data_IF_682465165828
#
_entry.id   IF_682465165828
#
_cell.length_a   1.000
_cell.length_b   1.000
_cell.length_c   1.000
_cell.angle_alpha   90.00
_cell.angle_beta   90.00
_cell.angle_gamma   90.00
#
_symmetry.space_group_name_H-M   'P 1'
#
loop_
_entity.id
_entity.type
_entity.pdbx_description
1 polymer ?
#
# COMPACT_ATOMS: atom_id res chain seq x y z
N UNK A 1 21.44 10.62 -8.11
CA UNK A 1 20.94 10.44 -8.18
C UNK A 1 20.23 10.68 -6.75
N UNK A 2 20.51 11.60 -6.82
CA UNK A 2 19.18 11.84 -5.77
C UNK A 2 17.95 11.88 -6.56
N UNK A 3 18.06 11.99 -7.60
CA UNK A 3 16.78 11.68 -8.32
C UNK A 3 15.81 11.24 -7.66
N UNK A 4 16.34 10.29 -7.54
CA UNK A 4 15.49 9.58 -6.47
C UNK A 4 14.77 10.21 -5.58
N UNK A 5 15.41 11.21 -4.94
CA UNK A 5 14.37 11.70 -4.13
C UNK A 5 12.74 11.84 -5.03
N UNK A 6 12.90 11.80 -5.87
CA UNK A 6 11.74 12.27 -6.61
C UNK A 6 10.59 11.21 -7.21
N UNK A 7 9.75 11.04 -5.79
CA UNK A 7 8.35 9.76 -6.27
C UNK A 7 7.00 10.36 -6.92
N UNK A 8 6.78 9.33 -7.47
CA UNK A 8 5.63 9.65 -8.42
C UNK A 8 4.53 9.02 -8.04
N UNK A 9 4.53 9.65 -6.73
CA UNK A 9 3.35 9.26 -6.16
C UNK A 9 2.07 10.57 -5.32
N UNK A 10 0.46 10.28 -5.77
CA UNK A 10 -0.10 10.90 -4.83
C UNK A 10 -0.15 10.85 -3.27
N UNK A 11 -0.52 11.36 -2.52
CA UNK A 11 -0.71 10.81 -1.27
C UNK A 11 -1.58 12.03 -0.48
N UNK A 12 -2.09 11.70 0.95
CA UNK A 12 -2.98 12.71 1.48
C UNK A 12 -2.93 11.63 3.12
N UNK A 13 -2.61 12.97 3.94
CA UNK A 13 -2.49 12.37 5.34
C UNK A 13 -3.82 11.95 6.23
N UNK A 14 -3.36 10.30 7.10
CA UNK A 14 -5.12 10.44 7.47
C UNK A 14 -4.64 9.93 8.74
N UNK A 15 -5.09 10.20 9.85
CA UNK A 15 -4.89 9.74 11.33
C UNK A 15 -5.12 8.60 11.08
N UNK A 16 -4.06 7.74 12.08
CA UNK A 16 -3.53 6.54 12.31
C UNK A 16 -3.80 6.31 13.90
N UNK A 17 -3.78 5.08 13.77
CA UNK A 17 -4.05 4.25 15.87
C UNK A 17 -2.71 4.05 16.09
N UNK A 18 -1.75 4.25 15.03
CA UNK A 18 -0.45 4.30 15.58
C UNK A 18 0.27 4.26 14.43
N UNK A 19 2.24 4.37 14.65
CA UNK A 19 2.73 4.89 13.59
C UNK A 19 3.02 3.16 12.68
N UNK A 20 3.45 3.61 11.21
CA UNK A 20 3.37 2.78 11.09
C UNK A 20 4.44 2.81 9.66
N UNK A 21 5.60 2.18 9.15
CA UNK A 21 6.63 1.83 8.59
C UNK A 21 6.23 2.10 7.16
N UNK A 22 7.08 3.30 6.42
CA UNK A 22 6.51 3.22 4.90
C UNK A 22 6.38 1.92 4.49
N UNK A 23 5.70 1.64 2.90
CA UNK A 23 5.47 0.36 2.46
C UNK A 23 4.09 -0.55 3.00
N UNK A 24 3.94 0.10 3.84
CA UNK A 24 2.98 -0.54 4.88
C UNK A 24 1.28 -0.66 4.11
N UNK A 25 1.07 -2.16 4.04
CA UNK A 25 -0.80 -1.38 2.95
C UNK A 25 -1.49 -1.05 4.56
N UNK A 26 -2.61 -0.69 4.15
CA UNK A 26 -3.29 0.52 5.28
C UNK A 26 -4.81 -0.05 4.61
N UNK A 27 -5.74 0.01 6.16
CA UNK A 27 -6.85 -0.28 5.93
C UNK A 27 -7.91 1.16 6.43
N UNK A 28 -8.78 1.23 6.04
CA UNK A 28 -9.83 1.94 6.67
C UNK A 28 -10.05 1.46 8.19
N UNK A 29 -10.00 2.08 9.24
CA UNK A 29 -10.55 1.16 10.16
C UNK A 29 -9.92 1.59 11.72
N UNK A 30 -9.62 0.66 12.72
CA UNK A 30 -9.27 1.09 13.97
C UNK A 30 -10.19 1.55 14.92
N UNK A 31 -8.92 2.87 15.94
CA UNK A 31 -9.92 3.40 16.88
C UNK A 31 -8.91 4.77 16.10
N UNK A 32 -8.47 5.03 14.75
CA UNK A 32 -8.80 6.44 14.21
C UNK A 32 -9.22 6.30 13.14
N UNK A 33 -8.65 6.42 12.12
CA UNK A 33 -8.79 6.28 10.59
C UNK A 33 -8.76 5.14 9.64
N UNK A 34 -7.47 5.15 9.68
CA UNK A 34 -6.46 3.88 9.49
C UNK A 34 -5.80 3.23 9.87
N UNK A 35 -5.53 1.61 9.63
CA UNK A 35 -4.85 1.14 10.62
C UNK A 35 -4.05 0.00 9.73
N UNK A 36 -3.09 -1.04 9.89
CA UNK A 36 -2.54 -1.48 9.47
C UNK A 36 -3.49 -3.13 8.74
N UNK A 37 -3.21 -3.38 7.37
CA UNK A 37 -3.81 -4.60 7.00
C UNK A 37 -3.84 -5.32 7.89
N UNK A 38 -4.38 -6.60 8.02
CA UNK A 38 -4.36 -8.11 8.86
C UNK A 38 -5.34 -9.20 8.45
N UNK A 39 -5.87 -9.08 6.75
CA UNK A 39 -6.94 -9.95 6.84
C UNK A 39 -6.60 -9.95 5.08
N UNK A 40 -6.47 -11.16 4.40
CA UNK A 40 -6.34 -11.59 3.02
C UNK A 40 -7.71 -10.90 2.44
N UNK A 41 -7.31 -10.01 1.55
CA UNK A 41 -8.48 -9.46 0.51
C UNK A 41 -9.43 -8.33 1.29
N UNK A 42 -8.60 -7.88 1.83
CA UNK A 42 -10.20 -6.92 2.64
C UNK A 42 -10.33 -5.88 1.73
N UNK A 43 -11.57 -5.77 1.92
CA UNK A 43 -12.29 -4.33 0.63
C UNK A 43 -12.14 -3.03 1.43
N UNK A 44 -11.84 -2.79 2.88
CA UNK A 44 -11.30 -1.42 3.01
C UNK A 44 -10.37 -1.04 2.95
N UNK A 45 -9.68 -1.24 1.51
CA UNK A 45 -8.04 -0.70 1.10
C UNK A 45 -7.89 0.86 1.41
N UNK A 46 -7.11 1.39 2.33
CA UNK A 46 -7.13 2.91 2.23
C UNK A 46 -6.07 3.19 1.10
N UNK A 47 -4.85 2.10 0.97
CA UNK A 47 -3.26 2.48 0.47
C UNK A 47 -1.97 2.15 1.20
N UNK A 48 -1.30 2.50 0.54
CA UNK A 48 0.27 1.85 1.02
C UNK A 48 1.17 3.55 1.42
N UNK A 49 1.31 3.15 3.03
CA UNK A 49 2.28 4.34 3.67
C UNK A 49 3.37 4.49 2.88
N UNK A 50 3.72 6.11 2.48
CA UNK A 50 4.52 6.74 1.71
C UNK A 50 5.72 7.88 2.65
N UNK A 51 6.65 7.80 2.03
CA UNK A 51 7.24 9.42 3.01
C UNK A 51 7.24 10.74 2.33
N UNK A 52 7.61 10.56 1.16
CA UNK A 52 8.15 11.86 0.32
C UNK A 52 7.21 11.75 -0.93
N UNK A 53 6.14 11.99 -0.91
CA UNK A 53 5.52 11.70 -2.28
C UNK A 53 5.81 12.98 -2.74
N UNK A 54 5.08 13.03 -4.24
CA UNK A 54 5.20 14.31 -5.17
C UNK A 54 4.49 15.55 -4.62
N UNK A 55 3.19 14.82 -4.23
CA UNK A 55 2.05 15.64 -3.84
C UNK A 55 1.51 15.09 -2.76
N UNK A 56 1.18 15.93 -1.63
CA UNK A 56 0.67 15.64 -0.41
C UNK A 56 -0.73 16.66 -0.23
N UNK A 57 -1.77 16.03 0.16
CA UNK A 57 -3.17 16.53 0.04
C UNK A 57 -3.17 16.40 1.53
N UNK A 58 -4.05 16.90 2.70
CA UNK A 58 -4.30 17.25 3.69
C UNK A 58 -3.37 17.74 4.81
N UNK A 59 -2.26 18.31 3.69
CA UNK A 59 -0.86 18.54 4.70
C UNK A 59 -0.75 18.95 6.03
N UNK A 60 -1.68 20.05 6.62
CA UNK A 60 -2.19 20.58 7.93
C UNK A 60 -2.53 19.31 8.77
N UNK A 61 -2.71 18.09 8.34
CA UNK A 61 -3.72 17.28 9.91
C UNK A 61 -2.73 17.40 10.45
N UNK A 62 -3.17 17.44 11.82
CA UNK A 62 -2.09 17.01 12.96
C UNK A 62 -2.81 15.81 13.80
N UNK A 63 -2.34 14.91 14.44
CA UNK A 63 -2.66 14.24 15.45
C UNK A 63 -1.04 13.39 16.21
N UNK A 64 -1.73 12.52 17.18
CA UNK A 64 -1.02 11.78 17.50
C UNK A 64 -0.62 10.99 16.32
N UNK A 65 -0.55 10.10 15.80
CA UNK A 65 0.03 9.39 14.81
C UNK A 65 -0.61 9.89 13.15
N UNK A 66 0.05 10.42 12.46
CA UNK A 66 -0.36 10.75 11.35
C UNK A 66 0.29 10.11 10.11
N UNK A 67 -0.39 9.66 9.32
CA UNK A 67 0.13 8.36 8.35
C UNK A 67 -0.43 9.70 6.68
N UNK A 68 0.84 9.68 5.99
CA UNK A 68 0.68 9.61 4.72
C UNK A 68 0.53 8.02 3.84
N UNK A 69 -0.51 8.53 3.31
CA UNK A 69 -1.25 7.11 2.26
C UNK A 69 -1.09 7.79 0.71
N UNK A 70 -0.18 6.72 -0.28
CA UNK A 70 -0.23 6.98 -1.53
C UNK A 70 -1.75 6.51 -2.24
N UNK A 71 -2.10 7.11 -2.62
CA UNK A 71 -3.73 6.94 -2.89
C UNK A 71 -3.28 6.80 -4.86
N UNK A 72 -2.20 6.67 -5.55
CA UNK A 72 -2.24 6.88 -6.59
C UNK A 72 -0.35 7.08 -7.02
N UNK A 73 -0.24 6.08 -8.21
CA UNK A 73 0.81 6.49 -8.80
C UNK A 73 1.96 5.25 -8.49
N UNK A 74 3.19 5.70 -8.24
CA UNK A 74 4.23 4.85 -8.07
C UNK A 74 4.99 4.28 -6.57
N UNK A 75 4.68 2.89 -6.25
CA UNK A 75 4.84 3.56 -4.78
C UNK A 75 5.80 1.98 -4.17
N UNK A 76 7.00 1.84 -3.55
CA UNK A 76 7.27 0.53 -3.06
C UNK A 76 6.09 -0.18 -2.26
N UNK A 77 5.77 -1.32 -1.73
CA UNK A 77 5.09 -1.94 -1.42
C UNK A 77 5.58 -2.97 -0.58
N UNK A 78 5.15 -3.39 0.44
CA UNK A 78 5.56 -4.91 1.28
C UNK A 78 4.85 -5.80 0.71
N UNK A 79 5.22 -6.68 0.11
CA UNK A 79 4.39 -8.56 -0.52
C UNK A 79 5.12 -9.68 0.31
N UNK A 80 3.90 -10.42 0.16
CA UNK A 80 4.09 -12.01 0.39
C UNK A 80 4.24 -12.31 -0.82
N UNK A 81 5.26 -13.52 -1.34
CA UNK A 81 5.38 -13.46 -2.73
C UNK A 81 4.96 -14.81 -2.84
N UNK A 82 5.01 -15.64 -4.03
CA UNK A 82 5.69 -15.19 -5.24
C UNK A 82 4.70 -13.66 -5.97
N UNK A 83 5.44 -12.51 -6.44
CA UNK A 83 4.79 -11.74 -7.23
C UNK A 83 5.30 -11.90 -8.46
N UNK A 84 4.05 -11.46 -9.93
CA UNK A 84 4.82 -11.72 -11.07
C UNK A 84 4.65 -10.27 -11.36
N UNK A 85 5.78 -9.55 -12.83
CA UNK A 85 5.15 -8.26 -12.90
C UNK A 85 3.31 -7.94 -13.54
N UNK A 86 3.11 -7.62 -13.47
CA UNK A 86 1.45 -7.55 -14.00
C UNK A 86 0.50 -7.73 -12.86
N UNK A 87 1.30 -8.09 -12.06
CA UNK A 87 -0.23 -9.17 -10.84
C UNK A 87 -1.00 -8.15 -10.30
N UNK A 88 -2.54 -8.74 -10.14
CA UNK A 88 -2.85 -7.24 -9.06
C UNK A 88 -2.51 -8.19 -7.45
N UNK A 89 -2.38 -6.63 -6.81
CA UNK A 89 -2.36 -7.37 -5.48
C UNK A 89 -3.81 -6.72 -4.70
N UNK A 90 -3.25 -7.98 -3.57
CA UNK A 90 -4.67 -7.83 -2.70
C UNK A 90 -4.03 -8.33 -1.42
N UNK A 91 -4.77 -7.50 -0.36
CA UNK A 91 -3.86 -7.57 1.05
C UNK A 91 -4.26 -8.94 1.55
N UNK A 92 -2.71 -9.15 1.95
CA UNK A 92 -2.10 -10.88 3.05
C UNK A 92 -2.38 -10.76 3.54
N UNK A 93 -3.07 -11.99 4.57
CA UNK A 93 -3.30 -12.07 6.00
C UNK A 93 -1.80 -11.86 6.83
N UNK A 94 -0.69 -11.42 5.85
CA UNK A 94 0.32 -11.20 6.98
C UNK A 94 0.26 -9.89 6.93
N UNK A 95 0.42 -9.10 8.37
CA UNK A 95 -0.58 -7.66 8.40
C UNK A 95 0.96 -7.02 7.38
N UNK A 96 -0.25 -6.17 6.59
CA UNK A 96 0.65 -4.98 6.25
C UNK A 96 1.30 -5.01 4.63
N UNK A 97 1.21 -6.32 4.31
CA UNK A 97 1.25 -6.66 3.50
C UNK A 97 1.08 -6.90 1.78
N UNK A 98 0.92 -6.88 0.61
CA UNK A 98 -0.01 -7.54 -0.42
C UNK A 98 0.75 -9.07 -0.58
N UNK A 99 -0.31 -9.68 -1.36
CA UNK A 99 -0.25 -10.63 -2.32
C UNK A 99 -0.34 -10.91 -3.23
N UNK A 100 -0.26 -11.36 -4.41
CA UNK A 100 -1.13 -11.60 -5.99
C UNK A 100 -2.59 -12.15 -5.73
N UNK A 101 -3.13 -11.34 -6.40
CA UNK A 101 -4.83 -12.35 -6.28
C UNK A 101 -4.68 -13.64 -6.55
N UNK A 102 -5.56 -14.22 -6.23
CA UNK A 102 -5.65 -15.90 -6.81
C UNK A 102 -6.21 -15.96 -8.24
N UNK A 103 -6.81 -14.95 -8.34
CA UNK A 103 -7.72 -15.01 -10.20
C UNK A 103 -7.06 -13.49 -10.94
N UNK A 104 -7.03 -13.90 -12.10
CA UNK A 104 -7.04 -13.04 -12.95
C UNK A 104 -7.69 -11.52 -12.84
N UNK A 105 -7.40 -10.06 -13.02
CA UNK A 105 -8.09 -9.32 -12.68
C UNK A 105 -9.26 -8.86 -12.51
N UNK A 106 -9.24 -9.02 -13.60
CA UNK A 106 -11.08 -8.96 -13.67
C UNK A 106 -12.22 -9.65 -12.55
N UNK A 107 -11.37 -11.03 -11.71
CA UNK A 107 -12.10 -11.52 -10.89
C UNK A 107 -12.24 -10.50 -9.75
N UNK A 108 -11.20 -9.54 -9.67
CA UNK A 108 -11.00 -9.12 -7.92
C UNK A 108 -12.22 -7.90 -8.21
N UNK A 109 -12.72 -7.87 -7.00
CA UNK A 109 -13.25 -6.61 -6.97
C UNK A 109 -12.45 -5.64 -6.91
N UNK A 110 -12.87 -4.42 -7.38
CA UNK A 110 -12.05 -3.17 -7.49
C UNK A 110 -11.77 -2.66 -5.79
N UNK A 111 -12.51 -2.76 -4.86
CA UNK A 111 -12.30 -2.09 -3.71
C UNK A 111 -11.30 -2.79 -2.91
N UNK A 112 -10.79 -4.16 -3.28
CA UNK A 112 -10.07 -5.16 -3.18
C UNK A 112 -8.54 -5.01 -3.24
N UNK A 113 -8.20 -4.07 -4.40
CA UNK A 113 -6.97 -3.62 -5.31
C UNK A 113 -6.39 -2.56 -4.70
N UNK A 114 -5.38 -3.53 -4.50
CA UNK A 114 -4.34 -2.52 -4.08
C UNK A 114 -3.11 -1.37 -5.14
N UNK A 115 -3.20 -2.31 -5.91
CA UNK A 115 -2.32 -2.12 -6.76
C UNK A 115 -1.92 -3.21 -8.42
N UNK A 116 -1.10 -3.28 -8.93
CA UNK A 116 -0.70 -4.06 -10.13
C UNK A 116 1.15 -3.80 -9.38
N UNK A 117 1.81 -5.08 -9.80
CA UNK A 117 3.31 -4.99 -9.89
C UNK A 117 3.79 -4.71 -11.15
N UNK A 118 5.03 -3.73 -10.16
CA UNK A 118 5.80 -3.44 -11.34
C UNK A 118 7.04 -4.20 -11.52
N UNK A 119 7.11 -4.62 -10.57
CA UNK A 119 8.38 -5.89 -9.88
C UNK A 119 8.37 -7.08 -9.91
N UNK A 120 9.38 -7.60 -9.49
CA UNK A 120 8.60 -8.94 -9.15
C UNK A 120 9.82 -9.29 -7.94
N UNK A 121 8.73 -10.42 -7.17
CA UNK A 121 9.46 -11.15 -6.03
C UNK A 121 8.93 -12.50 -5.92
N UNK A 122 9.83 -13.07 -6.76
CA UNK A 122 9.53 -14.94 -6.51
C UNK A 122 9.62 -15.84 -5.37
N UNK A 123 10.46 -15.49 -4.63
CA UNK A 123 10.46 -16.39 -3.20
C UNK A 123 8.79 -15.91 -2.62
N UNK A 124 8.79 -16.97 -1.77
CA UNK A 124 7.42 -17.10 -0.99
C UNK A 124 7.63 -16.53 -0.19
N UNK A 125 8.58 -15.82 0.50
CA UNK A 125 9.12 -15.32 1.49
C UNK A 125 8.70 -13.54 1.42
N UNK A 126 8.55 -12.70 2.39
CA UNK A 126 7.86 -11.40 2.32
C UNK A 126 9.30 -10.37 1.82
N UNK A 127 8.92 -9.51 0.85
CA UNK A 127 9.78 -8.47 0.14
C UNK A 127 9.17 -7.08 -0.23
N UNK A 128 9.46 -6.86 -0.97
CA UNK A 128 8.96 -5.40 -1.61
C UNK A 128 8.84 -5.67 -2.97
N UNK A 129 8.06 -5.12 -3.83
CA UNK A 129 7.62 -4.72 -5.59
C UNK A 129 7.48 -3.25 -5.34
N UNK A 130 8.02 -2.66 -6.50
CA UNK A 130 7.46 -1.43 -7.25
C UNK A 130 6.03 -1.86 -7.66
N UNK A 131 5.17 -0.94 -7.16
CA UNK A 131 3.90 -1.12 -7.69
C UNK A 131 3.20 0.33 -8.14
N UNK A 132 1.89 -0.06 -8.94
CA UNK A 132 1.46 1.13 -9.23
C UNK A 132 -0.17 1.36 -8.85
N UNK A 133 -0.45 2.13 -8.07
CA UNK A 133 -1.58 2.44 -7.53
C UNK A 133 -3.08 2.69 -8.04
#
# INVERSE_FOLDING_TARGET
TATQATYADLAEKYLGDADYEPRTVMILGGSAEVTQSDKKNSPAIAGVVTTNPAHLMNEGLEGDHVVAIALRGRIPCKVKGPIRKGDVLIASDIPGHAEAAPFKGYQTPSVCVIGKAISEHLQMSEGIVEILV
#
